data_IF_384777337755
#
_entry.id   IF_384777337755
#
_cell.length_a   1.000
_cell.length_b   1.000
_cell.length_c   1.000
_cell.angle_alpha   90.00
_cell.angle_beta   90.00
_cell.angle_gamma   90.00
#
_symmetry.space_group_name_H-M   'P 1'
#
loop_
_entity.id
_entity.type
_entity.pdbx_description
1 polymer ?
#
# COMPACT_ATOMS: atom_id res chain seq x y z
N UNK A 1 -28.70 5.83 19.21
CA UNK A 1 -28.28 5.54 17.63
C UNK A 1 -26.84 5.61 18.45
N UNK A 2 -25.96 4.30 18.31
CA UNK A 2 -24.00 4.43 18.39
C UNK A 2 -23.46 5.30 17.51
N UNK A 3 -21.97 5.31 18.40
CA UNK A 3 -21.14 6.13 17.63
C UNK A 3 -20.94 5.80 15.73
N UNK A 4 -21.10 4.55 15.70
CA UNK A 4 -20.25 3.87 14.46
C UNK A 4 -20.96 4.36 13.68
N UNK A 5 -21.84 5.26 13.17
CA UNK A 5 -22.73 5.95 12.20
C UNK A 5 -21.71 7.56 11.41
N UNK A 6 -21.11 7.44 11.92
CA UNK A 6 -20.44 9.52 11.26
C UNK A 6 -19.23 8.90 10.43
N UNK A 7 -18.54 7.97 10.06
CA UNK A 7 -18.01 8.16 9.15
C UNK A 7 -18.21 8.17 7.69
N UNK A 8 -19.76 8.88 7.30
CA UNK A 8 -20.41 9.30 6.19
C UNK A 8 -19.14 10.34 5.33
N UNK A 9 -18.00 10.64 5.47
CA UNK A 9 -17.59 11.76 4.89
C UNK A 9 -16.56 12.76 6.19
N UNK A 10 -15.55 12.33 6.09
CA UNK A 10 -14.51 13.62 6.00
C UNK A 10 -13.62 12.85 7.73
N UNK A 11 -12.36 11.87 6.47
CA UNK A 11 -10.93 12.45 7.45
C UNK A 11 -10.48 10.85 7.76
N UNK A 12 -11.19 9.96 7.86
CA UNK A 12 -10.81 8.71 8.71
C UNK A 12 -10.62 7.72 8.01
N UNK A 13 -10.21 7.15 7.63
CA UNK A 13 -9.96 5.89 6.82
C UNK A 13 -9.78 4.69 7.57
N UNK A 14 -10.75 3.61 7.90
CA UNK A 14 -10.05 2.55 8.75
C UNK A 14 -9.38 2.04 8.93
N UNK A 15 -8.26 1.48 9.68
CA UNK A 15 -7.02 1.07 10.01
C UNK A 15 -7.07 -0.48 8.80
N UNK A 16 -8.75 -1.16 9.19
CA UNK A 16 -8.60 -2.46 8.53
C UNK A 16 -8.37 -2.51 7.07
N UNK A 17 -9.06 -0.89 5.92
CA UNK A 17 -8.72 -0.63 5.01
C UNK A 17 -7.87 -0.82 4.18
N UNK A 18 -6.57 -0.55 4.92
CA UNK A 18 -5.37 -0.44 4.62
C UNK A 18 -4.98 -1.78 4.72
N UNK A 19 -4.98 -2.38 5.78
CA UNK A 19 -4.63 -3.83 6.21
C UNK A 19 -5.14 -4.89 4.90
N UNK A 20 -6.32 -4.55 4.16
CA UNK A 20 -6.96 -5.45 3.73
C UNK A 20 -6.82 -4.91 2.00
N UNK A 21 -6.61 -4.09 1.68
CA UNK A 21 -5.59 -3.27 0.23
C UNK A 21 -4.34 -3.89 0.64
N UNK A 22 -2.99 -3.86 1.78
CA UNK A 22 -2.16 -4.59 1.38
C UNK A 22 -1.85 -5.99 1.33
N UNK A 23 -3.15 -6.61 2.19
CA UNK A 23 -3.14 -7.91 1.44
C UNK A 23 -3.31 -8.28 0.25
N UNK A 24 -4.21 -7.65 -0.51
CA UNK A 24 -4.68 -7.83 -1.46
C UNK A 24 -3.73 -7.82 -2.75
N UNK A 25 -2.77 -6.33 -2.26
CA UNK A 25 -2.21 -5.70 -3.36
C UNK A 25 -0.76 -6.10 -3.45
N UNK A 26 -0.22 -6.05 -2.15
CA UNK A 26 1.27 -6.42 -1.63
C UNK A 26 1.79 -7.52 -1.12
N UNK A 27 0.88 -8.26 -0.22
CA UNK A 27 1.12 -9.61 0.16
C UNK A 27 1.04 -10.73 -1.04
N UNK A 28 -0.22 -10.62 -1.48
CA UNK A 28 -0.49 -11.56 -3.04
C UNK A 28 0.76 -11.40 -3.51
N UNK A 29 1.51 -12.19 -3.42
CA UNK A 29 3.34 -12.29 -4.58
C UNK A 29 2.48 -11.97 -5.87
N UNK A 30 1.35 -12.80 -6.46
CA UNK A 30 1.09 -13.11 -7.52
C UNK A 30 0.02 -11.91 -8.39
N UNK A 31 -0.03 -10.78 -7.61
CA UNK A 31 -0.84 -9.43 -7.50
C UNK A 31 0.10 -8.91 -7.52
N UNK A 32 1.12 -8.69 -6.98
CA UNK A 32 2.29 -7.71 -7.28
C UNK A 32 2.72 -8.20 -8.37
N UNK A 33 3.83 -9.33 -8.95
CA UNK A 33 4.32 -9.58 -10.02
C UNK A 33 3.32 -9.47 -11.46
N UNK A 34 1.64 -9.21 -11.52
CA UNK A 34 0.71 -8.92 -12.73
C UNK A 34 1.09 -7.14 -12.64
N UNK A 35 1.20 -7.01 -11.30
CA UNK A 35 0.95 -5.43 -11.23
C UNK A 35 2.29 -4.40 -11.78
N UNK A 36 3.35 -5.16 -11.36
CA UNK A 36 4.40 -5.00 -11.82
C UNK A 36 4.53 -5.15 -13.24
N UNK A 37 4.23 -6.10 -14.15
CA UNK A 37 4.38 -6.13 -15.33
C UNK A 37 3.37 -5.31 -16.00
N UNK A 38 2.23 -4.78 -15.84
CA UNK A 38 1.18 -4.52 -16.30
C UNK A 38 1.09 -2.72 -16.31
N UNK A 39 1.45 -2.59 -15.23
CA UNK A 39 1.81 -0.81 -14.82
C UNK A 39 2.89 -0.52 -13.65
N UNK A 40 4.13 -0.60 -13.63
CA UNK A 40 5.03 -0.45 -12.89
C UNK A 40 4.71 0.85 -12.28
N UNK A 41 4.81 1.73 -12.44
CA UNK A 41 4.25 3.03 -12.13
C UNK A 41 3.37 3.01 -11.22
N UNK A 42 1.97 2.60 -11.69
CA UNK A 42 0.80 2.41 -10.56
C UNK A 42 1.29 1.71 -9.45
N UNK A 43 2.30 0.54 -9.73
CA UNK A 43 2.54 -0.15 -8.35
C UNK A 43 3.45 0.69 -7.67
N UNK A 44 4.16 1.66 -7.96
CA UNK A 44 5.31 2.92 -7.10
C UNK A 44 4.37 3.52 -6.69
N UNK A 45 3.47 3.94 -7.08
CA UNK A 45 2.21 4.87 -6.69
C UNK A 45 1.63 4.55 -5.28
N UNK A 46 1.48 3.18 -5.71
CA UNK A 46 -0.08 2.60 -4.55
C UNK A 46 1.12 2.56 -3.14
N UNK A 47 2.25 1.51 -3.79
CA UNK A 47 3.79 1.59 -2.29
C UNK A 47 3.58 2.78 -2.05
N UNK A 48 4.16 4.03 -2.66
CA UNK A 48 4.49 5.45 -2.07
C UNK A 48 2.92 6.25 -1.22
N UNK A 49 1.87 5.38 -1.66
CA UNK A 49 0.63 5.82 -0.71
C UNK A 49 0.40 5.09 0.50
N UNK A 50 1.07 3.92 0.34
CA UNK A 50 0.79 3.48 1.51
C UNK A 50 1.92 3.39 2.33
N UNK A 51 3.46 3.59 2.44
CA UNK A 51 3.90 4.20 3.38
C UNK A 51 4.22 5.70 3.68
N UNK A 52 3.28 7.14 2.93
CA UNK A 52 2.67 7.98 3.40
C UNK A 52 1.61 7.58 4.24
N UNK A 53 0.76 6.99 4.14
CA UNK A 53 -0.74 6.50 4.74
C UNK A 53 0.11 6.42 6.29
N UNK A 54 1.30 5.39 6.84
CA UNK A 54 1.42 5.51 7.65
C UNK A 54 2.32 6.29 7.96
N UNK A 55 3.59 7.00 7.01
CA UNK A 55 3.96 8.29 8.06
C UNK A 55 2.94 9.56 8.19
N UNK A 56 1.99 9.76 8.14
CA UNK A 56 0.91 10.30 8.72
C UNK A 56 0.03 10.61 9.59
N UNK A 57 0.22 8.76 10.29
CA UNK A 57 -1.00 8.34 11.40
C UNK A 57 -2.17 7.42 10.76
N UNK A 58 -2.07 7.87 9.45
CA UNK A 58 -3.60 7.15 9.11
C UNK A 58 -3.68 5.27 8.97
N UNK A 59 -2.55 5.00 8.73
CA UNK A 59 -2.86 3.51 8.70
C UNK A 59 -1.36 3.05 9.51
N UNK A 60 -1.84 2.28 11.23
CA UNK A 60 -0.59 1.48 11.80
C UNK A 60 -0.54 0.00 11.37
N UNK A 61 0.97 -0.58 10.99
CA UNK A 61 0.79 -1.86 10.70
C UNK A 61 2.40 -2.26 11.33
N UNK A 62 2.41 -3.69 10.81
CA UNK A 62 3.48 -4.22 11.47
C UNK A 62 4.40 -3.45 10.56
N UNK A 63 6.24 -3.57 11.41
CA UNK A 63 7.55 -3.45 10.76
C UNK A 63 7.67 -4.14 9.50
N UNK A 64 7.46 -5.61 9.72
CA UNK A 64 7.47 -6.52 8.30
C UNK A 64 6.61 -6.11 6.94
N UNK A 65 5.46 -5.55 7.43
CA UNK A 65 4.62 -4.58 5.77
C UNK A 65 5.56 -4.02 5.60
N UNK A 66 6.08 -2.52 6.31
CA UNK A 66 6.52 -1.83 5.97
C UNK A 66 7.95 -1.78 5.55
N UNK A 67 8.90 -3.34 5.57
CA UNK A 67 9.88 -3.86 5.30
C UNK A 67 9.49 -4.30 3.44
N UNK A 68 8.35 -5.00 3.66
CA UNK A 68 8.06 -5.62 2.51
C UNK A 68 7.91 -3.96 1.61
N UNK A 69 7.50 -3.08 1.79
CA UNK A 69 6.84 -1.92 0.98
C UNK A 69 8.01 -0.86 0.94
N UNK A 70 8.89 -0.97 1.27
CA UNK A 70 9.90 -0.27 1.09
C UNK A 70 11.33 -1.20 0.45
N UNK A 71 11.08 -2.62 0.38
CA UNK A 71 11.95 -3.44 -0.43
C UNK A 71 11.52 -3.57 -2.10
N UNK A 72 9.55 -3.28 -2.04
CA UNK A 72 9.14 -3.16 -3.11
C UNK A 72 9.29 -2.18 -4.19
N UNK A 73 9.15 -0.81 -3.13
CA UNK A 73 9.73 0.38 -3.97
C UNK A 73 11.17 0.50 -4.76
N UNK A 74 11.55 -0.38 -3.77
CA UNK A 74 13.31 -0.67 -4.62
C UNK A 74 13.12 -1.24 -5.99
N UNK A 75 12.63 -2.54 -5.91
CA UNK A 75 12.45 -3.26 -7.14
C UNK A 75 11.49 -2.28 -8.05
N UNK A 76 10.58 -1.76 -7.89
CA UNK A 76 9.86 -0.93 -9.02
C UNK A 76 10.45 0.11 -9.47
N UNK A 77 11.24 0.92 -8.94
CA UNK A 77 11.99 1.53 -9.38
C UNK A 77 13.14 1.19 -10.14
N UNK A 78 14.12 -0.19 -9.83
CA UNK A 78 14.65 -0.70 -10.60
C UNK A 78 14.11 -0.93 -12.14
N UNK A 79 13.19 -1.90 -11.78
CA UNK A 79 12.43 -2.18 -13.09
C UNK A 79 11.53 -0.62 -13.86
N UNK A 80 11.39 0.55 -13.72
CA UNK A 80 11.07 1.37 -14.41
C UNK A 80 12.42 1.83 -15.13
N UNK A 81 13.86 2.14 -14.33
CA UNK A 81 14.71 2.52 -15.14
C UNK A 81 15.26 1.63 -15.50
N UNK A 82 14.63 0.08 -15.87
CA UNK A 82 15.67 -0.72 -16.93
C UNK A 82 17.02 -1.26 -16.79
N UNK A 83 16.91 -1.53 -15.06
CA UNK A 83 18.32 -2.15 -14.01
C UNK A 83 18.04 -3.62 -13.96
N UNK A 84 16.74 -4.12 -14.20
CA UNK A 84 16.36 -5.15 -13.63
C UNK A 84 16.17 -6.18 -15.67
#
# INVERSE_FOLDING_TARGET
LPPSLRSATAGEVDNFIYEDANDTFIKDESMRERLLETNPNALRDMVTTFLEANGRGYWETSEENLDILRELYEEVEDRIEGLA
#
